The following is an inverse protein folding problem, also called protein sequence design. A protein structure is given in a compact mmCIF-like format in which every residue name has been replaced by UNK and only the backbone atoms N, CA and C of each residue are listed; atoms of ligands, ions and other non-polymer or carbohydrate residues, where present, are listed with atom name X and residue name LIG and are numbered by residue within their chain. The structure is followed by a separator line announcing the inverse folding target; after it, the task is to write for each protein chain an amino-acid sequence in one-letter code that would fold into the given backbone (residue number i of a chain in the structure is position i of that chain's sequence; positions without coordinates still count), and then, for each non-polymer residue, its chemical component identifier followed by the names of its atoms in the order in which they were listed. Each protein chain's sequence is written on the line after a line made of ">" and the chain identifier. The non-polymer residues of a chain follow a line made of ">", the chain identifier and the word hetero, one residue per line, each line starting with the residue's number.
data_IF_321270149870
#
_entry.id   IF_321270149870
#
_cell.length_a   1.000
_cell.length_b   1.000
_cell.length_c   1.000
_cell.angle_alpha   90.00
_cell.angle_beta   90.00
_cell.angle_gamma   90.00
#
_symmetry.space_group_name_H-M   'P 1'
#
loop_
_entity.id
_entity.type
_entity.pdbx_description
1 polymer ?
#
# COMPACT_ATOMS: atom_id res chain seq x y z
N UNK A 1 23.04 17.04 -20.59
CA UNK A 1 22.30 15.98 -20.58
C UNK A 1 22.47 14.89 -19.30
N UNK A 2 22.54 15.26 -18.37
CA UNK A 2 22.50 14.03 -17.47
C UNK A 2 21.53 13.75 -16.73
N UNK A 3 20.50 13.19 -16.67
CA UNK A 3 19.18 13.04 -16.25
C UNK A 3 19.44 12.11 -15.07
N UNK A 4 20.12 12.57 -13.93
CA UNK A 4 19.67 12.04 -12.28
C UNK A 4 19.00 11.25 -12.31
N UNK A 5 19.18 9.97 -12.20
CA UNK A 5 18.33 9.07 -11.47
C UNK A 5 17.88 9.32 -10.30
N UNK A 6 16.63 9.92 -10.24
CA UNK A 6 16.00 10.20 -8.69
C UNK A 6 16.42 8.65 -7.95
N UNK A 7 17.53 8.55 -7.02
CA UNK A 7 16.87 7.85 -6.32
C UNK A 7 15.67 7.42 -5.47
N UNK A 8 14.98 6.77 -5.84
CA UNK A 8 13.99 6.53 -4.97
C UNK A 8 13.85 6.25 -3.63
N UNK A 9 14.15 7.56 -2.89
CA UNK A 9 14.33 7.29 -1.41
C UNK A 9 13.24 6.52 -0.76
N UNK A 10 13.56 4.82 -0.45
CA UNK A 10 12.70 4.15 -0.19
C UNK A 10 12.39 5.46 1.37
N UNK A 11 10.96 5.56 1.27
CA UNK A 11 10.41 5.74 2.54
C UNK A 11 10.13 5.11 3.61
N UNK A 12 10.72 5.51 4.41
CA UNK A 12 10.73 4.76 6.36
C UNK A 12 9.42 4.03 5.93
N UNK A 13 9.22 2.59 6.21
CA UNK A 13 7.62 2.19 6.37
C UNK A 13 7.23 3.04 7.49
N UNK A 14 5.48 3.43 6.80
CA UNK A 14 4.70 4.15 7.62
C UNK A 14 4.24 3.09 8.56
N UNK A 15 3.94 3.31 9.64
CA UNK A 15 3.06 2.49 10.34
C UNK A 15 1.80 1.86 9.60
N UNK A 16 1.01 2.42 8.47
CA UNK A 16 0.15 2.06 8.06
C UNK A 16 0.49 0.73 7.07
N UNK A 17 1.76 1.14 6.29
CA UNK A 17 2.63 -0.40 5.45
C UNK A 17 2.41 -1.16 6.41
N UNK A 18 3.08 -1.43 7.99
CA UNK A 18 3.16 -2.29 9.11
C UNK A 18 1.57 -3.08 9.11
N UNK A 19 0.73 -2.05 9.59
CA UNK A 19 -0.63 -2.55 9.80
C UNK A 19 -1.41 -3.33 8.91
N UNK A 20 -1.55 -2.96 7.51
CA UNK A 20 -1.84 -3.46 6.43
C UNK A 20 -1.25 -5.12 6.27
N UNK A 21 0.28 -5.13 6.21
CA UNK A 21 0.75 -6.64 6.22
C UNK A 21 -0.18 -7.18 7.29
N UNK A 22 -0.04 -6.88 8.76
CA UNK A 22 0.07 -7.52 9.63
C UNK A 22 -1.76 -7.95 9.65
N UNK A 23 -2.66 -7.17 9.30
CA UNK A 23 -3.79 -7.68 8.87
C UNK A 23 -4.08 -8.62 7.54
N UNK A 24 -3.65 -8.63 6.49
CA UNK A 24 -3.48 -9.74 5.71
C UNK A 24 -2.85 -11.02 5.67
N UNK A 25 -1.87 -10.96 6.55
CA UNK A 25 -1.47 -12.24 7.35
C UNK A 25 -2.11 -12.90 8.18
N UNK A 26 -2.75 -12.08 9.25
CA UNK A 26 -3.95 -12.68 10.09
C UNK A 26 -5.02 -13.13 9.54
N UNK A 27 -5.74 -12.19 8.62
CA UNK A 27 -6.80 -12.76 7.90
C UNK A 27 -6.60 -13.50 6.92
N UNK A 28 -5.24 -13.90 6.16
CA UNK A 28 -5.15 -15.24 5.81
C UNK A 28 -5.12 -16.94 6.61
N UNK A 29 -4.21 -16.32 7.63
CA UNK A 29 -4.37 -17.28 8.96
C UNK A 29 -5.28 -18.06 9.11
N UNK A 30 -6.52 -16.73 10.15
CA UNK A 30 -7.48 -17.11 10.33
C UNK A 30 -8.29 -18.01 8.88
N UNK A 31 -8.81 -17.35 7.50
CA UNK A 31 -9.18 -17.72 6.68
C UNK A 31 -9.03 -19.36 6.61
N UNK A 32 -7.57 -19.69 6.30
CA UNK A 32 -6.88 -21.29 6.33
C UNK A 32 -7.45 -21.98 7.38
N UNK A 33 -7.24 -21.20 8.32
CA UNK A 33 -7.81 -22.16 10.18
C UNK A 33 -9.12 -22.24 10.04
N UNK A 34 -10.28 -21.40 9.69
CA UNK A 34 -11.65 -21.72 9.84
C UNK A 34 -11.67 -22.71 8.57
N UNK A 35 -10.97 -23.13 7.66
CA UNK A 35 -10.71 -24.59 6.56
C UNK A 35 -10.34 -25.51 6.90
N UNK A 36 -9.03 -25.63 8.53
CA UNK A 36 -8.81 -27.03 8.48
C UNK A 36 -7.31 -26.93 8.55
N UNK A 37 -6.76 -25.71 7.92
CA UNK A 37 -5.41 -25.68 7.27
C UNK A 37 -4.84 -25.13 8.51
N UNK A 38 -3.89 -25.57 9.26
CA UNK A 38 -2.82 -24.56 10.62
C UNK A 38 -1.70 -24.89 9.74
N UNK A 39 -0.98 -23.18 9.60
CA UNK A 39 0.08 -22.72 9.52
C UNK A 39 0.67 -22.03 10.32
N UNK A 40 2.36 -22.20 10.43
CA UNK A 40 3.29 -21.15 11.05
C UNK A 40 3.17 -19.77 10.53
N UNK A 41 3.76 -18.80 11.80
CA UNK A 41 3.66 -17.24 10.94
C UNK A 41 4.46 -17.16 9.88
N UNK A 42 5.62 -17.50 9.86
CA UNK A 42 6.24 -17.91 8.65
C UNK A 42 6.19 -18.37 7.28
N UNK A 43 5.06 -19.15 7.13
CA UNK A 43 4.58 -19.79 6.11
C UNK A 43 3.71 -18.91 6.16
N UNK A 44 2.63 -18.62 6.72
CA UNK A 44 1.26 -17.32 6.61
C UNK A 44 2.44 -16.01 5.76
N UNK A 45 3.78 -15.36 6.15
CA UNK A 45 4.56 -14.86 5.94
C UNK A 45 4.24 -14.68 4.24
N UNK A 46 4.59 -16.01 3.90
CA UNK A 46 5.73 -16.44 2.65
C UNK A 46 4.10 -16.80 1.57
N UNK A 47 2.99 -17.35 1.88
CA UNK A 47 1.71 -17.48 1.22
C UNK A 47 1.33 -16.41 1.23
N UNK A 48 0.89 -15.46 2.14
CA UNK A 48 0.83 -14.23 1.90
C UNK A 48 1.47 -12.94 0.86
N UNK A 49 2.86 -13.04 0.99
CA UNK A 49 3.77 -12.87 -0.11
C UNK A 49 3.52 -13.23 -1.51
N UNK A 50 3.50 -14.58 -1.53
CA UNK A 50 3.05 -14.81 -2.97
C UNK A 50 1.77 -14.49 -3.67
N UNK A 51 0.52 -14.24 -2.98
CA UNK A 51 -0.56 -14.04 -3.27
C UNK A 51 -0.77 -12.59 -3.35
N UNK A 52 0.02 -11.93 -2.98
CA UNK A 52 0.15 -10.53 -2.74
C UNK A 52 0.82 -9.81 -4.24
N UNK A 53 2.02 -11.34 -4.39
CA UNK A 53 2.62 -10.99 -6.15
C UNK A 53 1.73 -11.12 -7.35
N UNK A 54 0.95 -12.19 -7.04
CA UNK A 54 -0.12 -12.32 -8.43
C UNK A 54 -0.84 -11.30 -8.54
N UNK A 55 -1.67 -11.58 -7.45
CA UNK A 55 -2.63 -10.15 -7.64
C UNK A 55 -1.67 -8.99 -8.46
N UNK A 56 -0.82 -8.72 -8.15
CA UNK A 56 -0.08 -7.26 -8.91
C UNK A 56 0.18 -7.65 -10.12
N UNK A 57 0.72 -9.02 -10.37
CA UNK A 57 0.97 -9.51 -11.84
C UNK A 57 -0.17 -9.46 -12.78
N UNK A 58 -1.46 -9.79 -12.06
CA UNK A 58 -2.35 -9.11 -12.70
C UNK A 58 -3.11 -7.64 -12.91
N UNK A 59 -2.44 -6.74 -12.43
CA UNK A 59 -2.42 -5.36 -12.79
C UNK A 59 -4.08 -5.23 -11.54
N UNK A 60 -3.72 -5.81 -10.76
CA UNK A 60 -4.77 -5.10 -9.49
C UNK A 60 -4.06 -5.70 -8.57
N UNK A 61 -4.44 -4.40 -7.63
CA UNK A 61 -3.71 -3.63 -6.18
C UNK A 61 -5.01 -4.08 -5.26
N UNK A 62 -4.56 -4.78 -4.02
CA UNK A 62 -5.04 -4.41 -2.44
C UNK A 62 -5.16 -3.45 -2.07
N UNK A 63 -6.30 -2.37 -2.07
CA UNK A 63 -6.21 -1.48 -1.19
C UNK A 63 -6.93 -1.26 0.11
N UNK A 64 -6.78 -0.54 1.49
CA UNK A 64 -8.01 -0.55 2.24
C UNK A 64 -9.30 -0.17 1.46
N UNK A 65 -10.45 -1.01 2.05
CA UNK A 65 -11.74 -0.15 2.06
C UNK A 65 -12.42 0.85 2.45
N UNK A 66 -11.66 0.89 3.79
CA UNK A 66 -12.04 2.51 4.09
C UNK A 66 -11.04 3.62 3.98
N UNK A 67 -10.84 4.92 3.52
CA UNK A 67 -9.52 5.36 3.23
C UNK A 67 -8.51 5.42 3.72
N UNK A 68 -7.31 5.68 4.10
CA UNK A 68 -6.97 6.32 5.14
C UNK A 68 -6.40 7.98 5.33
N UNK A 69 -5.74 8.10 6.37
CA UNK A 69 -5.39 9.82 6.25
C UNK A 69 -4.32 10.24 5.34
N UNK A 70 -3.70 9.56 4.35
CA UNK A 70 -2.59 9.83 3.69
C UNK A 70 -3.03 9.93 2.13
N UNK A 71 -4.11 8.77 2.11
CA UNK A 71 -5.31 8.80 0.82
C UNK A 71 -6.19 9.80 1.02
N UNK A 72 -6.93 10.31 1.89
CA UNK A 72 -7.81 11.31 1.96
C UNK A 72 -6.71 12.57 2.01
N UNK A 73 -5.54 12.95 2.39
CA UNK A 73 -5.04 14.07 2.02
C UNK A 73 -4.42 13.83 0.46
N UNK A 74 -3.87 12.61 0.03
CA UNK A 74 -3.95 12.84 -1.56
C UNK A 74 -5.44 12.66 -2.09
N UNK A 75 -6.39 13.07 -1.91
CA UNK A 75 -7.68 12.91 -2.82
C UNK A 75 -7.89 14.31 -2.56
N UNK A 76 -7.48 15.10 -1.19
CA UNK A 76 -7.26 16.62 -0.99
C UNK A 76 -6.33 17.34 -2.16
N UNK A 77 -5.36 17.24 -2.16
CA UNK A 77 -4.39 17.64 -3.01
C UNK A 77 -4.66 17.37 -4.48
N UNK A 78 -5.20 16.59 -4.86
CA UNK A 78 -5.50 15.81 -6.23
C UNK A 78 -6.61 16.81 -7.16
N UNK A 79 -7.64 17.55 -5.78
CA UNK A 79 -8.61 18.11 -5.94
C UNK A 79 -8.53 19.75 -5.77
N UNK A 80 -7.21 20.08 -5.31
CA UNK A 80 -6.96 21.35 -4.96
C UNK A 80 -7.19 22.40 -6.00
N UNK A 81 -8.20 23.22 -5.89
CA UNK A 81 -8.85 24.45 -6.65
C UNK A 81 -7.95 24.89 -6.93
N UNK A 82 -7.13 25.18 -5.83
CA UNK A 82 -6.17 26.00 -5.83
C UNK A 82 -4.39 26.37 -6.86
N UNK A 83 -4.66 24.81 -7.20
CA UNK A 83 -3.09 24.65 -8.03
C UNK A 83 -3.86 25.06 -9.67
N UNK A 84 -4.85 24.53 -9.80
CA UNK A 84 -5.57 24.61 -11.68
C UNK A 84 -6.69 25.39 -11.56
N UNK A 85 -7.34 26.05 -12.59
CA UNK A 85 -8.19 26.21 -13.47
C UNK A 85 -8.87 25.31 -14.09
N UNK A 86 -8.40 24.51 -14.40
CA UNK A 86 -8.98 23.06 -15.30
C UNK A 86 -9.62 22.17 -14.65
N UNK A 87 -9.29 22.11 -13.15
CA UNK A 87 -10.23 21.21 -11.90
C UNK A 87 -11.48 21.95 -11.82
N UNK A 88 -11.83 22.96 -12.13
CA UNK A 88 -13.10 23.90 -11.80
C UNK A 88 -13.71 23.26 -12.80
N UNK A 89 -13.43 23.12 -13.83
CA UNK A 89 -14.20 23.03 -15.34
C UNK A 89 -13.86 21.60 -16.07
N UNK A 90 -13.44 20.59 -15.23
CA UNK A 90 -13.79 18.84 -15.51
C UNK A 90 -15.03 18.42 -15.48
N UNK A 91 -15.39 17.93 -16.26
CA UNK A 91 -16.29 17.00 -16.19
C UNK A 91 -16.22 15.87 -14.69
N UNK A 92 -17.63 15.71 -13.93
CA UNK A 92 -16.91 15.07 -12.47
C UNK A 92 -16.87 13.69 -12.70
N UNK A 93 -17.09 12.79 -13.77
CA UNK A 93 -16.12 11.21 -13.99
C UNK A 93 -14.98 11.78 -13.76
N UNK A 94 -14.32 12.37 -14.24
CA UNK A 94 -12.26 12.54 -14.66
C UNK A 94 -11.97 13.06 -13.16
N UNK A 95 -12.76 14.11 -12.77
CA UNK A 95 -12.73 14.35 -10.81
C UNK A 95 -12.90 13.24 -10.61
N UNK A 96 -13.68 11.94 -10.36
CA UNK A 96 -13.60 11.21 -9.52
C UNK A 96 -12.36 10.00 -10.02
N UNK A 97 -12.39 9.96 -11.43
CA UNK A 97 -11.38 9.70 -11.73
C UNK A 97 -9.81 9.44 -11.11
N UNK A 98 -9.66 10.97 -10.69
CA UNK A 98 -8.13 11.89 -10.42
C UNK A 98 -8.09 11.34 -8.62
N UNK A 99 -9.36 11.60 -8.14
CA UNK A 99 -9.49 11.19 -6.90
C UNK A 99 -9.06 9.30 -6.19
N UNK A 100 -9.56 8.55 -7.13
CA UNK A 100 -9.55 6.96 -6.99
C UNK A 100 -7.74 6.70 -7.69
N UNK A 101 -7.16 7.81 -8.75
CA UNK A 101 -6.09 7.20 -9.31
C UNK A 101 -5.02 7.83 -7.50
N UNK A 102 -5.43 8.63 -7.12
CA UNK A 102 -4.29 9.32 -6.01
C UNK A 102 -4.35 8.58 -4.86
N UNK A 103 -5.71 8.28 -4.75
CA UNK A 103 -5.91 7.06 -3.10
C UNK A 103 -5.26 5.59 -3.43
N UNK A 104 -5.24 5.27 -4.99
CA UNK A 104 -4.54 4.25 -4.89
C UNK A 104 -3.06 4.10 -5.01
N UNK A 105 -2.50 5.69 -5.60
CA UNK A 105 -1.14 5.94 -4.97
C UNK A 105 -0.68 5.85 -3.81
N UNK A 106 -1.30 6.57 -2.91
CA UNK A 106 -0.91 7.19 -1.55
C UNK A 106 -1.78 5.43 -0.62
N UNK A 107 -2.33 4.57 -1.44
CA UNK A 107 -2.37 3.16 -0.39
C UNK A 107 -1.35 2.70 -0.06
N UNK A 108 -1.32 2.05 1.33
CA UNK A 108 -0.34 1.36 2.04
C UNK A 108 0.29 0.48 1.49
N UNK A 109 1.45 0.25 1.30
CA UNK A 109 2.26 -0.94 0.51
C UNK A 109 3.01 -1.56 1.61
N UNK A 110 2.11 -3.15 0.86
CA UNK A 110 2.75 -4.39 1.93
C UNK A 110 3.83 -4.61 1.69
N UNK A 111 4.36 -4.44 0.70
CA UNK A 111 5.83 -4.77 0.67
C UNK A 111 6.99 -4.10 1.51
N UNK A 112 6.86 -3.24 2.06
CA UNK A 112 7.26 -2.76 3.30
C UNK A 112 6.86 -3.11 4.33
N UNK A 113 5.99 -3.16 4.95
CA UNK A 113 5.59 -4.07 5.98
C UNK A 113 6.41 -5.42 5.94
N UNK A 114 6.16 -5.90 4.80
CA UNK A 114 6.84 -7.42 4.72
C UNK A 114 8.07 -7.09 4.96
N UNK A 115 9.40 -6.86 4.35
CA UNK A 115 10.86 -6.16 4.16
C UNK A 115 10.88 -5.99 5.91
N UNK A 116 10.39 -4.91 6.95
CA UNK A 116 10.29 -5.27 7.93
C UNK A 116 10.17 -6.49 8.79
N UNK A 117 8.91 -6.86 8.32
CA UNK A 117 8.61 -8.33 9.12
C UNK A 117 9.77 -9.68 8.92
N UNK A 118 10.75 -9.37 7.91
CA UNK A 118 12.06 -9.74 8.14
C UNK A 118 13.17 -9.30 8.82
N UNK A 119 12.79 -8.39 9.14
CA UNK A 119 14.01 -8.03 9.87
C UNK A 119 15.09 -6.99 8.67
N UNK A 120 14.70 -7.02 7.74
CA UNK A 120 15.64 -6.26 6.98
C UNK A 120 16.00 -4.92 5.82
N UNK A 121 14.59 -4.23 7.39
CA UNK A 121 15.22 -2.63 7.02
C UNK A 121 15.62 -2.46 8.22
N UNK A 122 17.28 -2.23 7.66
CA UNK A 122 18.31 -1.42 8.50
C UNK A 122 17.92 -0.61 9.42
N UNK A 123 17.39 -0.94 10.76
CA UNK A 123 17.38 -0.19 12.03
C UNK A 123 17.66 -0.46 13.45
N UNK A 124 19.04 -0.49 13.40
CA UNK A 124 19.64 -0.46 14.84
C UNK A 124 19.69 -1.99 15.72
N UNK A 125 20.82 -2.21 16.28
CA UNK A 125 20.79 -3.48 16.73
C UNK A 125 20.32 -2.68 18.35
N UNK A 126 19.23 -3.86 19.15
CA UNK A 126 18.71 -3.53 20.36
C UNK A 126 19.63 -4.10 21.19
N UNK A 127 20.43 -2.83 21.73
CA UNK A 127 20.87 -2.75 23.23
C UNK A 127 20.20 -3.16 24.03
#
# INVERSE_FOLDING_TARGET
>A
MTQTTDEVRNPASSQADIDTWRILKKALKTGLSDRGFIIEAEEASLVARFMLEQIETSGLRVVPVKPTTEMQQAIKQALDQGKRMSVAWVKPRTKQRWRYQAAVEAAPNWRRGYLLDLGLDGGQPKG
#
